data_IF_715924228657
#
_entry.id   IF_715924228657
#
_cell.length_a   1.000
_cell.length_b   1.000
_cell.length_c   1.000
_cell.angle_alpha   90.00
_cell.angle_beta   90.00
_cell.angle_gamma   90.00
#
_symmetry.space_group_name_H-M   'P 1'
#
loop_
_entity.id
_entity.type
_entity.pdbx_description
1 polymer ?
#
# COMPACT_ATOMS: atom_id res chain seq x y z
N UNK A 1 0.27 -0.86 33.61
CA UNK A 1 1.13 -0.71 32.81
C UNK A 1 2.14 -1.78 33.95
N UNK A 2 1.93 -3.38 32.73
CA UNK A 2 2.20 -4.50 33.05
C UNK A 2 2.85 -4.79 31.64
N UNK A 3 3.35 -4.68 30.55
CA UNK A 3 4.72 -5.33 29.85
C UNK A 3 5.92 -5.14 30.06
N UNK A 4 6.60 -5.99 30.19
CA UNK A 4 8.23 -5.99 30.18
C UNK A 4 8.79 -6.41 28.69
N UNK A 5 9.61 -5.65 28.27
CA UNK A 5 10.66 -5.90 26.96
C UNK A 5 10.89 -7.36 27.06
N UNK A 6 10.52 -7.63 25.74
CA UNK A 6 11.22 -9.01 25.49
C UNK A 6 13.38 -9.27 24.82
N UNK A 7 13.76 -9.09 26.02
CA UNK A 7 15.46 -8.91 25.80
C UNK A 7 15.72 -9.35 24.47
N UNK A 8 15.18 -10.85 24.06
CA UNK A 8 15.78 -11.68 23.06
C UNK A 8 15.48 -10.84 21.50
N UNK A 9 13.89 -10.30 21.98
CA UNK A 9 13.44 -9.32 20.85
C UNK A 9 14.19 -7.35 20.62
N UNK A 10 14.68 -7.49 21.58
CA UNK A 10 15.41 -5.68 21.51
C UNK A 10 16.68 -5.93 20.93
N UNK A 11 16.86 -5.38 20.31
CA UNK A 11 18.27 -5.04 19.81
C UNK A 11 18.55 -3.02 19.56
N UNK A 12 19.18 -2.75 20.15
CA UNK A 12 20.58 -1.29 19.55
C UNK A 12 20.84 -1.96 18.74
N UNK A 13 20.81 -1.41 17.41
CA UNK A 13 21.50 -1.31 16.18
C UNK A 13 22.20 -0.12 15.63
N UNK A 14 23.54 -0.01 15.19
CA UNK A 14 23.63 0.99 14.09
C UNK A 14 22.76 1.00 13.07
N UNK A 15 22.43 2.53 12.70
CA UNK A 15 21.58 2.87 11.26
C UNK A 15 22.21 2.46 10.53
N UNK A 16 23.57 2.66 10.29
CA UNK A 16 24.51 1.67 9.31
C UNK A 16 24.53 0.65 8.79
N UNK A 17 24.48 -0.51 9.87
CA UNK A 17 23.96 -1.54 10.24
C UNK A 17 22.56 -2.28 9.75
N UNK A 18 21.54 -1.39 10.30
CA UNK A 18 20.34 -1.03 10.07
C UNK A 18 19.47 -2.29 10.80
N UNK A 19 18.29 -1.85 10.62
CA UNK A 19 17.34 -3.20 11.10
C UNK A 19 15.95 -3.24 10.11
N UNK A 20 15.20 -4.40 10.73
CA UNK A 20 13.96 -4.77 10.02
C UNK A 20 12.92 -4.27 10.40
N UNK A 21 12.08 -3.75 10.03
CA UNK A 21 10.80 -3.63 10.58
C UNK A 21 9.66 -3.73 9.40
N UNK A 22 8.30 -4.49 9.58
CA UNK A 22 7.12 -4.28 8.90
C UNK A 22 7.50 -4.94 7.63
N UNK A 23 8.52 -5.99 7.60
CA UNK A 23 8.93 -6.73 6.46
C UNK A 23 9.63 -5.76 5.78
N UNK A 24 10.42 -4.43 6.30
CA UNK A 24 11.15 -3.90 5.24
C UNK A 24 12.34 -3.62 6.06
N UNK A 25 13.86 -3.60 5.30
CA UNK A 25 15.10 -3.45 5.73
C UNK A 25 15.09 -1.99 5.69
N UNK A 26 15.81 -0.95 6.68
CA UNK A 26 15.71 0.13 7.16
C UNK A 26 17.29 0.43 7.15
N UNK A 27 18.19 0.99 6.37
CA UNK A 27 19.62 0.90 6.91
C UNK A 27 19.94 2.77 6.36
N UNK A 28 21.09 3.09 7.05
CA UNK A 28 21.83 4.64 6.29
C UNK A 28 23.00 4.01 5.63
N UNK A 29 23.01 4.39 4.65
CA UNK A 29 24.26 4.14 3.69
C UNK A 29 25.99 4.95 4.23
N UNK A 30 26.80 4.32 3.87
CA UNK A 30 27.98 5.39 4.19
C UNK A 30 28.27 6.77 3.77
N UNK A 31 27.32 6.96 2.66
CA UNK A 31 27.07 8.30 2.19
C UNK A 31 26.79 9.11 2.87
N UNK A 32 26.00 8.25 4.34
CA UNK A 32 24.45 9.25 5.02
C UNK A 32 23.43 9.31 4.16
N UNK A 33 23.07 8.78 2.69
CA UNK A 33 21.72 8.67 1.83
C UNK A 33 21.04 7.35 3.22
N UNK A 34 19.68 7.67 3.31
CA UNK A 34 18.61 6.58 3.32
C UNK A 34 18.34 5.63 2.50
N UNK A 35 18.60 4.43 2.61
CA UNK A 35 17.55 3.44 2.16
C UNK A 35 16.73 2.26 2.70
N UNK A 36 15.70 2.17 2.21
CA UNK A 36 14.63 1.05 2.52
C UNK A 36 14.71 0.22 1.43
N UNK A 37 14.75 -1.18 1.33
CA UNK A 37 14.01 -1.97 0.66
C UNK A 37 13.37 -3.11 1.66
N UNK A 38 12.76 -4.35 0.86
CA UNK A 38 12.31 -5.30 1.35
C UNK A 38 13.04 -6.09 2.25
N UNK A 39 12.53 -6.84 3.41
CA UNK A 39 13.89 -7.50 3.83
C UNK A 39 13.90 -9.00 3.38
N UNK A 40 15.01 -9.65 4.07
CA UNK A 40 15.18 -11.05 3.38
C UNK A 40 14.47 -11.84 3.40
N UNK A 41 13.54 -12.10 4.96
CA UNK A 41 12.97 -12.62 5.18
C UNK A 41 11.28 -12.48 4.78
N UNK A 42 11.31 -11.37 4.38
CA UNK A 42 9.48 -10.97 3.56
C UNK A 42 9.95 -11.31 2.03
N UNK A 43 10.96 -11.21 1.59
CA UNK A 43 10.88 -11.91 0.25
C UNK A 43 10.93 -13.31 0.08
N UNK A 44 12.01 -13.88 1.15
CA UNK A 44 11.81 -15.65 1.14
C UNK A 44 10.23 -15.80 1.07
N UNK A 45 9.26 -15.25 2.41
CA UNK A 45 8.04 -15.55 2.53
C UNK A 45 7.30 -15.23 0.97
N UNK A 46 7.55 -14.21 0.21
CA UNK A 46 6.58 -14.41 -0.84
C UNK A 46 7.21 -15.23 -1.84
N UNK A 47 8.78 -15.23 -2.31
CA UNK A 47 9.23 -16.39 -3.10
C UNK A 47 8.69 -17.98 -2.94
N UNK A 48 7.91 -18.54 -1.54
CA UNK A 48 7.68 -19.24 -1.06
C UNK A 48 6.00 -19.65 -1.49
N UNK A 49 5.55 -18.92 -0.89
CA UNK A 49 3.96 -18.69 -2.00
C UNK A 49 3.89 -18.15 -3.46
N UNK A 50 5.16 -18.15 -4.31
CA UNK A 50 5.18 -18.12 -5.61
C UNK A 50 5.09 -19.23 -6.05
N UNK A 51 6.12 -19.64 -5.85
CA UNK A 51 6.74 -21.17 -5.56
C UNK A 51 5.83 -22.17 -5.45
N UNK A 52 5.39 -22.29 -4.27
CA UNK A 52 4.23 -23.05 -4.55
C UNK A 52 2.96 -23.22 -5.17
N UNK A 53 2.54 -21.99 -5.63
CA UNK A 53 1.58 -21.73 -6.96
C UNK A 53 1.85 -22.28 -8.28
N UNK A 54 3.36 -22.12 -8.53
CA UNK A 54 3.82 -22.14 -9.84
C UNK A 54 4.42 -23.94 -9.74
N UNK A 55 4.55 -24.62 -8.88
CA UNK A 55 4.80 -25.74 -8.66
C UNK A 55 3.25 -27.00 -8.23
N UNK A 56 2.57 -26.11 -8.28
CA UNK A 56 1.16 -27.22 -8.39
C UNK A 56 0.83 -28.14 -9.45
N UNK A 57 0.95 -29.33 -9.15
CA UNK A 57 0.61 -30.07 -10.09
C UNK A 57 -0.89 -29.65 -10.76
N UNK A 58 -1.50 -29.48 -9.76
CA UNK A 58 -3.40 -29.48 -10.14
C UNK A 58 -3.84 -28.17 -10.58
N UNK A 59 -2.48 -27.46 -10.92
CA UNK A 59 -3.13 -25.90 -11.62
C UNK A 59 -2.65 -26.00 -13.21
N UNK A 60 -3.48 -25.83 -14.29
CA UNK A 60 -2.77 -24.83 -15.46
C UNK A 60 -2.30 -23.97 -15.03
N UNK A 61 -1.80 -23.64 -16.41
CA UNK A 61 -0.98 -22.08 -16.73
C UNK A 61 -2.03 -21.02 -16.52
N UNK A 62 -2.94 -21.17 -16.87
CA UNK A 62 -4.15 -20.37 -16.71
C UNK A 62 -4.68 -20.01 -15.44
N UNK A 63 -5.17 -20.76 -14.50
CA UNK A 63 -4.46 -20.80 -13.03
C UNK A 63 -3.84 -20.63 -12.16
N UNK A 64 -2.82 -20.96 -12.69
CA UNK A 64 -1.89 -20.53 -12.21
C UNK A 64 -1.40 -18.70 -12.22
N UNK A 65 -1.55 -18.29 -13.34
CA UNK A 65 -1.26 -17.34 -13.48
C UNK A 65 -2.39 -16.43 -12.91
N UNK A 66 -3.86 -16.41 -12.80
CA UNK A 66 -4.60 -16.33 -12.12
C UNK A 66 -4.77 -16.13 -10.93
N UNK A 67 -3.98 -16.83 -10.17
CA UNK A 67 -3.32 -16.83 -8.20
C UNK A 67 -2.72 -16.38 -8.45
N UNK A 68 -1.65 -16.01 -9.22
CA UNK A 68 0.01 -15.29 -9.34
C UNK A 68 -0.41 -13.98 -9.34
N UNK A 69 -1.59 -13.24 -10.32
CA UNK A 69 -1.66 -11.98 -10.20
C UNK A 69 -2.17 -11.21 -9.58
N UNK A 70 -2.55 -11.50 -8.46
CA UNK A 70 -3.09 -10.95 -7.12
C UNK A 70 -1.92 -11.03 -5.81
N UNK A 71 -1.27 -11.98 -6.32
CA UNK A 71 -0.02 -12.46 -5.10
C UNK A 71 1.24 -11.54 -5.64
N UNK A 72 1.67 -11.18 -6.80
CA UNK A 72 2.78 -10.49 -6.90
C UNK A 72 2.14 -8.80 -7.06
N UNK A 73 0.46 -8.38 -7.59
CA UNK A 73 0.55 -7.61 -7.35
C UNK A 73 0.21 -6.57 -6.28
N UNK A 74 -0.05 -7.59 -4.77
CA UNK A 74 -0.10 -6.50 -3.73
C UNK A 74 0.94 -6.76 -2.98
N UNK A 75 2.03 -8.03 -3.83
CA UNK A 75 3.39 -7.76 -3.07
C UNK A 75 4.17 -6.25 -3.21
N UNK A 76 3.94 -5.86 -4.86
CA UNK A 76 4.75 -4.81 -5.77
C UNK A 76 3.99 -3.55 -5.09
N UNK A 77 2.55 -3.79 -5.00
CA UNK A 77 1.73 -2.52 -4.21
C UNK A 77 2.42 -2.36 -2.62
N UNK A 78 2.99 -3.11 -2.45
CA UNK A 78 3.06 -2.99 -0.72
C UNK A 78 4.81 -2.53 -0.78
N UNK A 79 5.61 -3.29 -1.34
CA UNK A 79 6.96 -2.04 -1.57
C UNK A 79 7.06 -1.55 -2.18
N UNK A 80 5.93 -0.30 -2.78
CA UNK A 80 6.08 0.40 -4.61
C UNK A 80 7.21 1.32 -3.26
N UNK A 81 7.10 1.90 -2.50
CA UNK A 81 8.06 3.20 -1.26
C UNK A 81 9.14 2.41 -1.35
N UNK A 82 9.67 1.20 -1.51
CA UNK A 82 11.52 0.65 -1.16
C UNK A 82 11.77 0.83 -2.22
N UNK A 83 13.53 0.49 -2.29
CA UNK A 83 13.87 0.36 -3.38
C UNK A 83 13.83 -0.97 -3.80
N UNK A 84 13.33 -1.31 -5.15
CA UNK A 84 13.22 -2.87 -5.35
C UNK A 84 14.23 -2.80 -6.70
N UNK A 85 14.67 -1.85 -7.57
CA UNK A 85 15.42 -2.07 -8.51
C UNK A 85 17.11 -2.42 -7.75
N UNK A 86 17.62 -3.78 -8.47
CA UNK A 86 18.32 -4.40 -7.76
C UNK A 86 18.28 -5.95 -8.08
N UNK A 87 19.24 -6.49 -8.47
CA UNK A 87 19.25 -8.20 -8.46
C UNK A 87 18.37 -8.81 -7.44
N UNK A 88 18.96 -8.55 -5.79
CA UNK A 88 18.42 -9.15 -4.88
C UNK A 88 16.57 -9.34 -4.60
N UNK A 89 15.99 -8.34 -5.16
CA UNK A 89 14.52 -8.29 -5.07
C UNK A 89 14.10 -8.35 -6.43
N UNK A 90 14.58 -9.09 -7.57
CA UNK A 90 14.51 -9.27 -8.97
C UNK A 90 13.49 -10.37 -8.91
N UNK A 91 12.48 -10.37 -9.71
CA UNK A 91 11.30 -11.48 -10.25
C UNK A 91 12.41 -12.45 -11.20
N UNK A 92 12.81 -12.09 -11.80
CA UNK A 92 13.58 -12.56 -13.53
C UNK A 92 13.58 -14.28 -13.18
N UNK A 93 14.30 -14.82 -12.11
CA UNK A 93 13.98 -15.93 -12.49
C UNK A 93 13.30 -16.52 -11.86
N UNK A 94 12.04 -15.97 -11.11
CA UNK A 94 10.64 -16.42 -10.76
C UNK A 94 10.39 -16.61 -11.88
N UNK A 95 10.20 -15.83 -12.81
CA UNK A 95 9.48 -15.49 -13.83
C UNK A 95 9.53 -15.87 -14.72
N UNK A 96 11.07 -16.46 -15.70
CA UNK A 96 11.55 -17.71 -16.42
C UNK A 96 11.18 -18.87 -15.84
N UNK A 97 10.80 -19.40 -14.93
CA UNK A 97 10.60 -20.39 -14.10
C UNK A 97 9.01 -20.69 -14.14
N UNK A 98 8.53 -19.96 -14.40
CA UNK A 98 6.74 -19.71 -14.39
C UNK A 98 6.49 -19.85 -15.85
N UNK A 99 7.48 -18.89 -16.86
CA UNK A 99 7.55 -19.54 -18.09
C UNK A 99 7.80 -20.59 -18.31
N UNK A 100 8.80 -21.13 -18.48
CA UNK A 100 9.06 -22.61 -18.50
C UNK A 100 7.85 -23.61 -18.33
N UNK A 101 7.11 -23.62 -16.96
CA UNK A 101 6.22 -24.43 -17.03
C UNK A 101 4.78 -24.59 -16.94
N UNK A 102 4.44 -23.01 -17.48
CA UNK A 102 3.55 -22.74 -18.94
C UNK A 102 3.64 -23.52 -20.19
N UNK A 103 4.90 -23.25 -20.52
CA UNK A 103 5.13 -23.36 -22.34
C UNK A 103 5.52 -25.54 -22.13
N UNK A 104 4.97 -25.99 -20.59
CA UNK A 104 5.14 -27.33 -20.88
C UNK A 104 3.71 -28.01 -21.29
N UNK A 105 2.71 -27.23 -20.88
CA UNK A 105 1.08 -27.43 -21.38
C UNK A 105 0.98 -27.42 -22.84
N UNK A 106 0.68 -28.65 -23.36
CA UNK A 106 0.11 -28.79 -24.55
C UNK A 106 -0.40 -27.80 -24.93
N UNK A 107 -1.87 -27.45 -24.03
CA UNK A 107 -2.75 -26.14 -24.84
C UNK A 107 -1.86 -25.06 -24.94
N UNK A 108 -0.66 -24.71 -24.83
CA UNK A 108 -0.05 -23.62 -24.72
C UNK A 108 1.50 -23.60 -25.60
N UNK A 109 1.48 -22.47 -26.27
CA UNK A 109 2.83 -22.41 -27.09
C UNK A 109 3.42 -21.06 -26.23
N UNK A 110 4.88 -20.55 -27.23
CA UNK A 110 5.82 -19.65 -26.44
C UNK A 110 4.62 -18.17 -26.77
N UNK A 111 3.88 -17.86 -27.20
CA UNK A 111 3.44 -16.81 -27.42
C UNK A 111 1.94 -16.79 -26.38
N UNK A 112 1.11 -17.43 -26.14
CA UNK A 112 -0.02 -17.87 -25.06
C UNK A 112 0.54 -17.45 -23.49
N UNK A 113 1.91 -18.68 -23.11
CA UNK A 113 2.61 -18.50 -22.24
C UNK A 113 3.24 -17.00 -21.19
N UNK A 114 3.69 -16.89 -23.12
CA UNK A 114 4.33 -15.12 -22.42
C UNK A 114 2.91 -14.25 -21.98
N UNK A 115 1.57 -14.46 -22.69
CA UNK A 115 0.53 -13.62 -22.58
C UNK A 115 0.23 -13.60 -21.16
N UNK A 116 0.28 -15.29 -20.54
CA UNK A 116 -0.13 -15.73 -19.41
C UNK A 116 0.95 -14.89 -18.21
N UNK A 117 2.24 -14.73 -18.48
CA UNK A 117 3.51 -14.90 -17.77
C UNK A 117 3.14 -13.15 -17.00
N UNK A 118 2.91 -12.44 -18.40
CA UNK A 118 2.98 -10.80 -18.19
C UNK A 118 1.16 -10.37 -17.27
N UNK A 119 0.64 -11.51 -17.45
CA UNK A 119 -1.07 -11.76 -16.69
C UNK A 119 -0.27 -11.47 -15.19
N UNK A 120 0.50 -13.04 -14.71
CA UNK A 120 1.00 -13.30 -13.96
C UNK A 120 1.75 -12.25 -13.20
N UNK A 121 2.79 -11.50 -13.42
CA UNK A 121 3.63 -10.71 -13.18
C UNK A 121 3.08 -9.21 -13.45
N UNK A 122 2.21 -8.64 -12.99
CA UNK A 122 2.13 -7.38 -13.54
C UNK A 122 2.61 -5.87 -13.25
N UNK A 123 3.18 -5.46 -13.80
CA UNK A 123 3.62 -4.03 -13.44
C UNK A 123 2.64 -3.35 -12.73
N UNK A 124 3.53 -2.18 -11.26
CA UNK A 124 3.37 -1.50 -10.83
C UNK A 124 3.93 -0.54 -10.70
N UNK A 125 3.62 0.52 -10.16
CA UNK A 125 4.02 2.18 -9.98
C UNK A 125 4.76 1.75 -9.32
N UNK A 126 6.01 2.58 -9.49
CA UNK A 126 7.73 2.83 -8.61
C UNK A 126 7.79 4.23 -8.07
N UNK A 127 7.78 4.27 -6.53
CA UNK A 127 7.12 5.55 -5.90
C UNK A 127 8.51 5.43 -4.73
N UNK A 128 9.65 4.88 -5.01
CA UNK A 128 10.95 5.01 -4.18
C UNK A 128 11.31 6.29 -3.23
N UNK A 129 10.72 6.12 -1.77
CA UNK A 129 10.92 7.29 -0.95
C UNK A 129 10.31 8.62 -1.27
N UNK A 130 8.85 8.24 -1.62
CA UNK A 130 7.68 9.08 -2.11
C UNK A 130 6.64 9.96 -1.31
N UNK A 131 6.96 9.06 0.05
CA UNK A 131 6.31 9.44 1.53
C UNK A 131 6.51 10.93 1.37
N UNK A 132 4.92 11.34 1.91
CA UNK A 132 5.11 12.98 2.30
C UNK A 132 5.73 13.05 3.62
N UNK A 133 6.90 13.71 3.74
CA UNK A 133 7.81 14.03 4.86
C UNK A 133 6.94 14.61 6.45
N UNK A 134 7.40 14.50 7.08
CA UNK A 134 7.00 15.36 8.32
C UNK A 134 8.19 16.13 8.64
N UNK A 135 7.51 17.85 8.96
CA UNK A 135 8.92 18.83 9.03
C UNK A 135 9.09 18.34 10.03
N UNK A 136 10.80 18.49 10.46
CA UNK A 136 11.32 17.88 11.80
C UNK A 136 10.65 18.29 13.10
N UNK A 137 10.59 19.23 13.35
CA UNK A 137 10.20 19.72 14.74
C UNK A 137 8.55 19.47 15.17
N UNK A 138 7.85 19.34 13.80
CA UNK A 138 6.45 18.76 14.17
C UNK A 138 5.94 17.16 14.79
N UNK A 139 4.48 17.72 15.91
CA UNK A 139 4.48 16.36 16.71
C UNK A 139 2.62 16.68 16.64
N UNK A 140 2.64 15.65 16.38
CA UNK A 140 1.18 15.43 16.24
C UNK A 140 0.32 16.29 17.68
N UNK A 141 0.67 16.10 18.57
CA UNK A 141 0.15 16.81 19.79
C UNK A 141 1.03 18.10 19.97
N UNK A 142 1.51 19.15 19.15
CA UNK A 142 2.20 20.43 19.12
C UNK A 142 1.22 21.39 19.03
N UNK A 143 -0.60 21.00 18.66
CA UNK A 143 -1.45 22.05 18.62
C UNK A 143 -1.09 22.73 17.00
N UNK A 144 -0.31 21.84 16.12
CA UNK A 144 -0.12 23.17 14.77
C UNK A 144 -1.30 22.29 13.86
N UNK A 145 -3.05 22.58 14.10
CA UNK A 145 -3.81 21.83 13.55
C UNK A 145 -3.81 22.45 11.95
N UNK A 146 -3.35 23.48 11.71
CA UNK A 146 -3.37 23.59 10.22
C UNK A 146 -2.55 22.90 9.20
N UNK A 147 -1.28 22.48 9.67
CA UNK A 147 -0.07 21.85 9.42
C UNK A 147 -0.82 20.04 9.21
N UNK A 148 -1.22 19.67 10.59
CA UNK A 148 -1.84 18.10 10.18
C UNK A 148 -2.67 18.03 9.35
N UNK A 149 -3.39 19.12 9.44
CA UNK A 149 -4.84 18.89 8.60
C UNK A 149 -4.31 19.18 7.16
N UNK A 150 -3.58 20.19 6.78
CA UNK A 150 -3.34 20.26 5.50
C UNK A 150 -2.09 18.72 5.26
N UNK A 151 -1.54 18.32 5.46
CA UNK A 151 -1.01 17.29 5.83
C UNK A 151 -1.45 16.11 5.28
N UNK A 152 -2.79 15.60 6.23
CA UNK A 152 -3.73 14.91 5.85
C UNK A 152 -4.63 14.65 4.42
N UNK A 153 -4.62 16.01 4.16
CA UNK A 153 -5.15 15.56 2.86
C UNK A 153 -4.67 15.52 1.64
N UNK A 154 -3.32 15.68 1.89
CA UNK A 154 -2.16 14.83 0.86
C UNK A 154 -2.14 13.33 0.88
N UNK A 155 -2.51 12.89 2.21
CA UNK A 155 -2.49 11.36 1.68
C UNK A 155 -3.93 10.83 1.64
N UNK A 156 -4.80 11.60 0.71
CA UNK A 156 -5.95 11.54 -0.20
C UNK A 156 -5.45 11.80 -1.28
N UNK A 157 -6.07 10.76 -2.13
CA UNK A 157 -5.86 11.59 -4.01
C UNK A 157 -7.48 11.77 -4.22
N UNK A 158 -7.56 11.75 -5.87
CA UNK A 158 -8.65 11.74 -6.87
C UNK A 158 -9.83 13.02 -6.02
N UNK A 159 -10.86 12.91 -5.84
CA UNK A 159 -12.17 13.66 -5.44
C UNK A 159 -12.39 14.26 -3.99
N UNK A 160 -11.48 13.22 -3.15
CA UNK A 160 -11.63 13.02 -1.75
C UNK A 160 -10.68 13.85 -1.39
N UNK A 161 -9.35 14.17 -1.40
CA UNK A 161 -8.32 15.25 -2.01
C UNK A 161 -9.23 16.74 -2.11
N UNK A 162 -9.53 16.56 -3.28
CA UNK A 162 -10.41 17.81 -3.74
C UNK A 162 -11.78 18.72 -2.43
N UNK A 163 -12.21 17.94 -2.38
CA UNK A 163 -13.62 18.00 -1.50
C UNK A 163 -12.82 18.73 -0.44
N UNK A 164 -12.16 17.92 0.78
CA UNK A 164 -11.23 18.34 1.60
C UNK A 164 -10.55 20.34 1.31
N UNK A 165 -9.94 20.04 0.65
CA UNK A 165 -9.20 21.90 -0.12
C UNK A 165 -10.59 22.49 -0.31
N UNK A 166 -11.71 21.96 -1.05
CA UNK A 166 -12.83 23.06 -1.10
C UNK A 166 -13.36 23.39 0.13
N UNK A 167 -12.74 22.20 0.75
CA UNK A 167 -14.17 22.64 2.41
C UNK A 167 -12.96 23.34 3.48
N UNK A 168 -11.96 23.47 3.11
CA UNK A 168 -10.59 24.45 3.92
C UNK A 168 -10.37 23.47 5.30
N UNK A 169 -10.32 22.12 4.61
CA UNK A 169 -9.76 20.98 5.86
C UNK A 169 -10.92 20.43 6.57
N UNK A 170 -11.84 21.14 6.74
CA UNK A 170 -12.62 20.81 8.11
C UNK A 170 -14.01 20.03 6.84
N UNK A 171 -14.49 19.21 8.08
CA UNK A 171 -15.47 18.23 7.62
C UNK A 171 -17.03 18.95 7.91
N UNK A 172 -17.39 18.44 7.02
CA UNK A 172 -18.95 19.27 6.83
C UNK A 172 -19.91 18.71 7.42
N UNK A 173 -20.02 17.83 8.35
CA UNK A 173 -20.72 17.24 9.49
C UNK A 173 -20.71 17.87 11.11
N UNK A 174 -19.67 18.04 11.00
CA UNK A 174 -19.20 18.27 12.46
C UNK A 174 -18.19 20.06 12.81
N UNK A 175 -18.01 20.10 11.12
CA UNK A 175 -17.18 21.82 11.39
C UNK A 175 -15.53 21.59 11.98
N UNK A 176 -15.37 20.10 12.31
CA UNK A 176 -13.67 20.22 13.20
C UNK A 176 -12.79 19.86 11.76
N UNK A 177 -11.73 19.95 11.84
CA UNK A 177 -10.47 20.28 10.99
C UNK A 177 -9.82 18.50 10.98
N UNK A 178 -9.92 17.62 9.84
CA UNK A 178 -9.52 16.44 9.50
C UNK A 178 -7.74 16.35 9.70
N UNK A 179 -7.60 16.49 11.63
CA UNK A 179 -6.29 16.40 12.29
C UNK A 179 -6.02 14.91 13.25
N UNK A 180 -7.11 14.33 13.43
CA UNK A 180 -7.16 12.97 13.75
C UNK A 180 -6.20 11.69 12.86
N UNK A 181 -6.16 10.33 13.79
CA UNK A 181 -5.64 8.97 12.25
C UNK A 181 -7.07 8.19 11.74
N UNK A 182 -8.43 9.37 12.54
CA UNK A 182 -9.66 8.87 11.99
C UNK A 182 -10.11 8.94 10.06
N UNK A 183 -10.49 7.86 9.52
CA UNK A 183 -10.49 8.17 8.16
C UNK A 183 -11.19 9.25 7.02
N UNK A 184 -11.43 9.71 6.28
CA UNK A 184 -12.01 10.69 5.82
C UNK A 184 -13.19 9.99 4.67
N UNK A 185 -13.97 9.97 4.90
CA UNK A 185 -14.93 9.72 3.98
C UNK A 185 -15.28 10.73 3.10
N UNK A 186 -15.86 10.20 1.48
CA UNK A 186 -16.36 10.93 0.83
C UNK A 186 -17.84 10.75 0.58
N UNK A 187 -18.67 12.04 1.07
CA UNK A 187 -20.34 11.96 0.51
C UNK A 187 -20.69 12.37 -0.46
N UNK A 188 -21.74 12.12 -0.52
CA UNK A 188 -23.15 12.23 -1.35
C UNK A 188 -23.94 13.32 -0.83
N UNK A 189 -24.49 14.42 -1.51
CA UNK A 189 -25.30 15.73 -0.58
C UNK A 189 -26.53 15.04 -0.75
N UNK A 190 -26.62 14.67 -2.16
CA UNK A 190 -28.33 14.17 -2.53
C UNK A 190 -28.20 12.89 -2.33
N UNK A 191 -27.59 12.04 -1.44
CA UNK A 191 -27.54 10.70 -1.61
C UNK A 191 -27.64 9.96 -2.43
N UNK A 192 -27.41 10.38 -4.13
CA UNK A 192 -27.28 9.80 -5.12
C UNK A 192 -25.60 9.76 -5.40
N UNK A 193 -25.72 8.00 -5.36
CA UNK A 193 -24.05 7.83 -5.52
C UNK A 193 -23.63 7.54 -6.85
N UNK A 194 -25.04 8.08 -7.35
CA UNK A 194 -24.32 8.09 -9.30
C UNK A 194 -24.06 9.72 -9.77
N UNK A 195 -24.37 10.30 -8.50
CA UNK A 195 -23.89 11.91 -8.85
C UNK A 195 -22.85 12.09 -8.75
N UNK A 196 -21.19 11.87 -9.25
CA UNK A 196 -20.28 12.37 -8.92
C UNK A 196 -19.79 13.86 -9.52
N UNK A 197 -20.56 14.86 -9.65
CA UNK A 197 -20.03 16.06 -9.73
C UNK A 197 -20.08 16.91 -8.75
N UNK A 198 -18.49 17.47 -8.62
CA UNK A 198 -17.92 18.00 -7.48
C UNK A 198 -18.38 18.92 -6.45
N UNK A 199 -19.69 19.83 -6.74
CA UNK A 199 -20.48 20.79 -6.09
C UNK A 199 -21.67 19.54 -4.96
N UNK A 200 -21.82 18.35 -5.56
CA UNK A 200 -22.30 17.25 -5.18
C UNK A 200 -21.58 16.53 -3.51
N UNK A 201 -20.29 16.38 -3.75
CA UNK A 201 -18.73 15.40 -3.10
C UNK A 201 -19.01 16.54 -2.13
N UNK A 202 -19.12 16.02 -0.69
CA UNK A 202 -18.19 16.39 0.70
C UNK A 202 -17.38 15.22 1.37
N UNK A 203 -16.32 15.73 2.05
CA UNK A 203 -15.47 15.50 2.85
C UNK A 203 -16.23 15.22 4.07
N UNK A 204 -16.64 14.28 5.27
CA UNK A 204 -16.36 13.87 6.52
C UNK A 204 -15.64 12.66 7.32
N UNK A 205 -16.02 13.10 7.99
CA UNK A 205 -15.44 11.37 9.30
C UNK A 205 -16.12 10.20 8.86
N UNK A 206 -15.39 9.33 9.00
CA UNK A 206 -15.61 8.06 9.45
C UNK A 206 -16.71 7.90 10.25
N UNK A 207 -16.38 8.00 11.62
CA UNK A 207 -17.87 8.52 12.40
C UNK A 207 -19.12 9.36 11.55
N UNK A 208 -18.91 10.39 11.42
CA UNK A 208 -19.74 11.71 11.00
C UNK A 208 -20.71 10.91 9.65
N UNK A 209 -20.22 9.97 9.10
CA UNK A 209 -20.52 9.55 7.60
C UNK A 209 -21.51 8.48 8.40
N UNK A 210 -20.88 7.42 9.14
CA UNK A 210 -21.70 6.50 9.87
C UNK A 210 -22.90 7.40 10.67
N UNK A 211 -23.22 7.61 11.40
CA UNK A 211 -23.88 8.82 12.06
C UNK A 211 -24.91 9.32 11.28
N UNK A 212 -24.39 9.65 9.93
CA UNK A 212 -25.76 10.19 8.85
C UNK A 212 -26.24 9.11 8.13
N UNK A 213 -25.75 7.94 8.16
CA UNK A 213 -26.00 6.44 7.75
C UNK A 213 -27.27 5.99 8.81
N UNK A 214 -26.98 6.03 10.15
CA UNK A 214 -27.26 5.53 11.03
C UNK A 214 -28.88 6.11 11.19
N UNK A 215 -28.61 7.50 11.24
CA UNK A 215 -30.02 8.67 11.21
C UNK A 215 -31.30 8.48 10.07
N UNK A 216 -30.80 7.51 9.15
CA UNK A 216 -31.54 7.62 7.95
C UNK A 216 -32.12 6.19 7.84
N UNK A 217 -31.87 5.28 8.74
CA UNK A 217 -32.00 3.77 9.15
C UNK A 217 -33.86 3.83 10.38
N UNK A 218 -34.17 5.04 10.64
CA UNK A 218 -34.79 5.28 12.26
C UNK A 218 -36.19 6.08 11.25
N UNK A 219 -36.60 5.89 10.07
CA UNK A 219 -38.03 6.87 9.95
C UNK A 219 -38.18 5.79 8.80
#
# INVERSE_FOLDING_TARGET
RGMNVSQKKTKVTAATDGFDFLGWHFKVQKNGKFRCSPSVDNFKAFRKKVKHIVNNSNYGATTKAEKLAPVVRGWRNYHKFCKMDGSKNSLYRIQKRAFKVFNKETKQNSHSSKKLLDKAFPAVSYSENKHVMIKGVKSPYDGDTAYWSERNSKLYDGETSKAMKKQSHKCASCGLKFIDEERVHLHHIDGNHANWKKNNLEAIHESCHDYKHMSKSAS
#
